data_IF_747810721331
#
_entry.id   IF_747810721331
#
_cell.length_a   1.000
_cell.length_b   1.000
_cell.length_c   1.000
_cell.angle_alpha   90.00
_cell.angle_beta   90.00
_cell.angle_gamma   90.00
#
_symmetry.space_group_name_H-M   'P 1'
#
loop_
_entity.id
_entity.type
_entity.pdbx_description
1 polymer ?
#
# COMPACT_ATOMS: atom_id res chain seq x y z
N UNK A 1 2.42 16.17 -10.62
CA UNK A 1 1.37 17.10 -11.26
C UNK A 1 0.72 17.76 -9.84
N UNK A 2 1.04 18.97 -10.39
CA UNK A 2 0.38 20.18 -9.21
C UNK A 2 -1.22 20.50 -9.43
N UNK A 3 -2.12 19.07 -9.68
CA UNK A 3 -3.23 19.47 -10.13
C UNK A 3 -4.09 19.68 -8.58
N UNK A 4 -4.96 20.98 -8.49
CA UNK A 4 -6.10 20.93 -7.01
C UNK A 4 -6.74 19.57 -6.77
N UNK A 5 -6.97 19.67 -5.58
CA UNK A 5 -7.90 18.37 -5.23
C UNK A 5 -8.94 18.58 -6.41
N UNK A 6 -9.81 19.23 -6.54
CA UNK A 6 -11.19 19.15 -7.66
C UNK A 6 -10.62 18.66 -9.20
N UNK A 7 -9.22 19.77 -9.41
CA UNK A 7 -8.66 18.89 -10.43
C UNK A 7 -8.54 17.15 -10.65
N UNK A 8 -7.75 16.66 -9.69
CA UNK A 8 -7.18 15.53 -9.43
C UNK A 8 -9.27 14.42 -9.37
N UNK A 9 -10.02 14.87 -9.22
CA UNK A 9 -11.25 14.29 -8.91
C UNK A 9 -11.85 14.20 -10.67
N UNK A 10 -11.85 15.84 -11.19
CA UNK A 10 -12.45 15.61 -12.34
C UNK A 10 -11.58 14.92 -13.36
N UNK A 11 -9.98 15.07 -13.16
CA UNK A 11 -9.39 13.88 -14.15
C UNK A 11 -9.40 12.40 -13.80
N UNK A 12 -10.01 11.99 -12.36
CA UNK A 12 -10.52 10.44 -12.59
C UNK A 12 -11.87 10.04 -12.66
N UNK A 13 -12.75 10.95 -12.50
CA UNK A 13 -13.93 10.59 -13.62
C UNK A 13 -13.50 10.87 -14.98
N UNK A 14 -13.23 11.57 -15.59
CA UNK A 14 -12.85 11.28 -16.94
C UNK A 14 -12.28 10.20 -17.36
N UNK A 15 -10.87 9.76 -16.36
CA UNK A 15 -10.40 8.60 -16.61
C UNK A 15 -11.21 7.06 -16.51
N UNK A 16 -12.37 7.19 -15.78
CA UNK A 16 -13.06 6.31 -14.95
C UNK A 16 -14.27 6.05 -16.32
N UNK A 17 -14.92 7.05 -16.97
CA UNK A 17 -15.99 7.84 -17.98
C UNK A 17 -15.13 7.23 -19.15
N UNK A 18 -14.38 7.68 -19.54
CA UNK A 18 -14.23 7.61 -21.45
C UNK A 18 -12.95 6.71 -21.35
N UNK A 19 -12.51 5.71 -20.75
CA UNK A 19 -11.29 5.31 -20.36
C UNK A 19 -11.76 3.68 -20.18
N UNK A 20 -12.80 3.64 -19.73
CA UNK A 20 -13.35 2.13 -19.36
C UNK A 20 -13.50 0.85 -20.16
N UNK A 21 -14.28 -0.31 -20.04
CA UNK A 21 -14.49 -1.39 -21.12
C UNK A 21 -15.37 -0.26 -21.96
N UNK A 22 -15.44 -0.75 -23.42
CA UNK A 22 -16.35 -0.37 -24.13
C UNK A 22 -17.53 -1.61 -24.45
N UNK A 23 -18.94 -1.34 -23.86
CA UNK A 23 -19.81 -2.18 -24.15
C UNK A 23 -19.87 -2.77 -25.52
N UNK A 24 -19.58 -1.95 -26.96
CA UNK A 24 -19.59 -2.41 -28.03
C UNK A 24 -18.58 -3.18 -28.37
N UNK A 25 -17.47 -3.43 -27.83
CA UNK A 25 -16.61 -4.70 -27.97
C UNK A 25 -16.45 -5.80 -27.16
N UNK A 26 -16.88 -5.48 -26.07
CA UNK A 26 -17.74 -6.68 -24.87
C UNK A 26 -18.52 -7.62 -26.12
N UNK A 27 -19.93 -6.57 -26.25
CA UNK A 27 -20.68 -7.24 -27.37
C UNK A 27 -20.09 -8.27 -28.11
N UNK A 28 -19.97 -7.79 -28.97
CA UNK A 28 -18.89 -8.54 -30.22
C UNK A 28 -17.83 -9.73 -29.93
N UNK A 29 -17.19 -9.27 -28.96
CA UNK A 29 -16.51 -10.33 -28.58
C UNK A 29 -16.76 -11.53 -28.08
N UNK A 30 -18.47 -11.28 -27.32
CA UNK A 30 -18.88 -12.27 -26.94
C UNK A 30 -19.81 -12.98 -27.33
N UNK A 31 -19.87 -12.59 -28.66
CA UNK A 31 -20.84 -13.21 -30.07
C UNK A 31 -19.93 -14.14 -30.83
N UNK A 32 -18.47 -13.56 -30.58
CA UNK A 32 -17.58 -14.40 -31.11
C UNK A 32 -16.86 -15.57 -30.58
N UNK A 33 -17.46 -15.35 -29.15
CA UNK A 33 -17.02 -16.35 -28.13
C UNK A 33 -18.36 -17.40 -28.37
N UNK A 34 -19.67 -16.86 -28.64
CA UNK A 34 -20.64 -17.67 -28.77
C UNK A 34 -20.57 -18.72 -29.97
N UNK A 35 -20.52 -18.07 -31.08
CA UNK A 35 -19.89 -18.70 -32.54
C UNK A 35 -19.16 -19.78 -33.22
N UNK A 36 -17.61 -19.82 -31.87
CA UNK A 36 -16.63 -20.65 -32.14
C UNK A 36 -16.80 -22.18 -31.96
N UNK A 37 -16.87 -22.50 -33.14
CA UNK A 37 -17.02 -24.03 -32.88
C UNK A 37 -16.15 -25.07 -32.87
N UNK A 38 -14.62 -24.78 -32.85
CA UNK A 38 -14.13 -25.46 -32.35
C UNK A 38 -12.69 -24.97 -31.54
N UNK A 39 -11.87 -25.52 -30.64
CA UNK A 39 -11.47 -25.68 -29.42
C UNK A 39 -10.08 -24.02 -30.08
N UNK A 40 -9.87 -24.38 -30.96
CA UNK A 40 -8.52 -23.46 -31.41
C UNK A 40 -9.26 -21.84 -31.54
N UNK A 41 -10.52 -21.75 -32.28
CA UNK A 41 -11.10 -20.96 -32.74
C UNK A 41 -11.89 -20.19 -30.98
N UNK A 42 -12.29 -21.32 -30.49
CA UNK A 42 -12.76 -20.84 -29.23
C UNK A 42 -11.92 -20.22 -27.89
N UNK A 43 -10.49 -20.54 -27.92
CA UNK A 43 -9.34 -20.12 -27.43
C UNK A 43 -8.83 -18.66 -27.46
N UNK A 44 -9.25 -18.41 -29.32
CA UNK A 44 -9.27 -17.36 -29.85
C UNK A 44 -10.17 -15.86 -29.19
N UNK A 45 -10.50 -16.70 -29.28
CA UNK A 45 -12.84 -15.75 -28.91
C UNK A 45 -12.80 -15.31 -27.13
N UNK A 46 -11.66 -16.56 -26.43
CA UNK A 46 -11.41 -16.38 -24.83
C UNK A 46 -11.02 -14.81 -24.89
N UNK A 47 -9.19 -14.99 -26.15
CA UNK A 47 -8.45 -13.92 -25.70
C UNK A 47 -9.12 -12.78 -26.09
N UNK A 48 -10.25 -12.89 -27.47
CA UNK A 48 -10.54 -11.34 -27.54
C UNK A 48 -11.46 -11.32 -26.93
N UNK A 49 -12.36 -11.71 -25.52
CA UNK A 49 -13.31 -11.33 -25.00
C UNK A 49 -12.42 -10.89 -24.15
N UNK A 50 -11.36 -11.46 -23.28
CA UNK A 50 -10.34 -11.15 -21.74
C UNK A 50 -9.89 -9.56 -22.02
N UNK A 51 -9.52 -9.34 -23.30
CA UNK A 51 -8.85 -8.10 -23.88
C UNK A 51 -10.44 -6.81 -23.97
N UNK A 52 -11.44 -7.25 -24.87
CA UNK A 52 -12.73 -6.32 -24.30
C UNK A 52 -13.11 -5.76 -23.62
N UNK A 53 -12.58 -7.18 -22.53
CA UNK A 53 -12.84 -7.05 -20.85
C UNK A 53 -12.08 -5.76 -19.99
N UNK A 54 -10.86 -5.58 -20.82
CA UNK A 54 -9.85 -4.42 -19.83
C UNK A 54 -10.34 -3.25 -20.41
N UNK A 55 -10.42 -2.48 -19.44
CA UNK A 55 -10.18 -0.62 -19.52
C UNK A 55 -9.07 -0.33 -20.56
N UNK A 56 -9.03 0.70 -21.30
CA UNK A 56 -8.48 0.84 -21.47
C UNK A 56 -7.44 2.16 -20.38
N UNK A 57 -8.02 2.51 -19.99
CA UNK A 57 -7.57 3.34 -18.57
C UNK A 57 -6.51 2.19 -17.56
N UNK A 58 -6.81 0.72 -17.27
CA UNK A 58 -5.61 -0.26 -17.06
C UNK A 58 -4.68 -0.52 -17.78
N UNK A 59 -4.77 -0.57 -18.79
CA UNK A 59 -3.63 -0.54 -20.08
C UNK A 59 -2.47 0.57 -19.72
N UNK A 60 -3.33 1.89 -19.64
CA UNK A 60 -2.20 3.02 -19.51
C UNK A 60 -1.40 3.27 -18.21
N UNK A 61 -2.55 2.41 -16.81
CA UNK A 61 -2.16 2.51 -15.71
C UNK A 61 -0.92 1.50 -15.68
N UNK A 62 -0.85 0.30 -16.21
CA UNK A 62 0.20 -0.74 -15.80
C UNK A 62 1.38 -0.44 -16.71
N UNK A 63 1.17 0.73 -17.33
CA UNK A 63 2.97 1.28 -17.71
C UNK A 63 3.26 2.38 -16.59
N UNK A 64 2.48 2.46 -16.08
CA UNK A 64 3.20 3.37 -14.78
C UNK A 64 4.34 2.87 -14.02
N UNK A 65 4.09 1.11 -13.97
CA UNK A 65 5.28 0.28 -13.20
C UNK A 65 6.86 0.90 -13.68
N UNK A 66 6.74 0.67 -15.29
CA UNK A 66 7.98 1.29 -15.89
C UNK A 66 8.93 2.72 -15.63
N UNK A 67 7.75 3.58 -15.00
CA UNK A 67 8.13 5.11 -14.77
C UNK A 67 8.94 5.19 -13.26
N UNK A 68 10.18 5.84 -13.29
CA UNK A 68 10.44 6.38 -11.57
C UNK A 68 9.30 6.62 -11.22
N UNK A 69 9.01 6.00 -9.77
CA UNK A 69 8.00 6.86 -8.80
C UNK A 69 6.59 6.64 -9.39
N UNK A 70 6.45 6.00 -10.43
CA UNK A 70 5.30 5.65 -10.69
C UNK A 70 4.58 4.61 -10.01
N UNK A 71 4.86 3.74 -9.32
CA UNK A 71 4.29 3.19 -8.42
C UNK A 71 3.56 4.23 -7.30
N UNK A 72 4.68 4.70 -6.61
CA UNK A 72 4.08 5.35 -5.62
C UNK A 72 2.87 6.59 -6.07
N UNK A 73 2.77 6.62 -7.53
CA UNK A 73 2.02 7.67 -7.86
C UNK A 73 0.68 7.01 -8.31
N UNK A 74 1.04 5.76 -8.49
CA UNK A 74 -0.69 5.10 -8.41
C UNK A 74 -0.98 4.83 -7.12
N UNK A 75 -0.20 4.06 -5.99
CA UNK A 75 -0.49 4.47 -4.88
C UNK A 75 -1.50 5.57 -4.02
N UNK A 76 -1.16 6.86 -4.50
CA UNK A 76 -1.10 8.09 -4.34
C UNK A 76 -2.72 8.46 -5.02
N UNK A 77 -2.73 8.02 -5.90
CA UNK A 77 -3.67 8.16 -6.64
C UNK A 77 -5.11 7.29 -6.78
N UNK A 78 -4.54 6.09 -6.50
CA UNK A 78 -5.62 5.45 -5.26
C UNK A 78 -6.18 5.69 -3.81
N UNK A 79 -5.37 6.52 -3.45
CA UNK A 79 -5.74 6.98 -2.03
C UNK A 79 -6.71 8.41 -2.48
N UNK A 80 -5.98 9.01 -3.48
CA UNK A 80 -7.20 10.13 -3.80
C UNK A 80 -8.76 9.40 -4.24
N UNK A 81 -8.90 8.34 -4.88
CA UNK A 81 -10.26 7.93 -5.80
C UNK A 81 -11.10 7.08 -4.45
N UNK A 82 -10.16 6.69 -3.43
CA UNK A 82 -10.86 6.23 -2.41
C UNK A 82 -11.06 7.34 -1.26
N UNK A 83 -10.62 8.65 -1.44
CA UNK A 83 -11.13 9.33 -1.04
C UNK A 83 -12.64 10.38 -1.44
N UNK A 84 -12.52 10.26 -2.83
CA UNK A 84 -13.91 10.33 -3.31
C UNK A 84 -15.19 9.25 -3.53
N UNK A 85 -14.41 8.09 -3.18
CA UNK A 85 -15.61 7.19 -3.80
C UNK A 85 -17.10 7.07 -2.96
N UNK A 86 -17.42 7.83 -1.31
CA UNK A 86 -18.64 7.93 -1.23
C UNK A 86 -19.17 8.83 -1.74
N UNK A 87 -18.61 9.86 -2.71
CA UNK A 87 -19.37 10.99 -3.40
C UNK A 87 -19.71 10.97 -4.97
N UNK A 88 -18.69 9.81 -5.29
CA UNK A 88 -18.65 9.82 -6.76
C UNK A 88 -18.53 7.98 -6.90
N UNK A 89 -19.56 7.58 -7.02
CA UNK A 89 -19.71 6.30 -7.09
C UNK A 89 -19.37 5.75 -8.58
N UNK A 90 -19.14 6.68 -9.70
CA UNK A 90 -18.29 6.16 -11.04
C UNK A 90 -17.15 5.75 -10.53
N UNK A 91 -16.40 6.04 -9.78
CA UNK A 91 -15.32 5.63 -9.61
C UNK A 91 -14.37 4.63 -9.46
N UNK A 92 -15.70 3.50 -8.65
CA UNK A 92 -15.57 2.06 -8.53
C UNK A 92 -14.75 1.53 -9.39
N UNK A 93 -15.34 1.09 -10.69
CA UNK A 93 -14.59 0.52 -11.55
C UNK A 93 -13.15 0.43 -11.84
N UNK A 94 -12.79 2.15 -11.86
CA UNK A 94 -11.60 2.05 -12.13
C UNK A 94 -10.76 1.96 -10.43
N UNK A 95 -11.33 1.75 -9.52
CA UNK A 95 -10.49 1.40 -8.03
C UNK A 95 -10.02 -0.15 -8.14
N UNK A 96 -11.61 -1.08 -8.53
CA UNK A 96 -11.62 -1.91 -8.66
C UNK A 96 -10.43 -2.36 -9.37
N UNK A 97 -10.13 -2.05 -10.70
CA UNK A 97 -8.97 -2.32 -11.62
C UNK A 97 -7.69 -1.66 -10.77
N UNK A 98 -7.67 -1.23 -10.67
CA UNK A 98 -6.00 -0.08 -9.67
C UNK A 98 -5.85 -1.28 -8.77
N UNK A 99 -6.59 -1.49 -7.83
CA UNK A 99 -6.98 -2.17 -6.62
C UNK A 99 -6.07 -3.67 -7.28
N UNK A 100 -6.91 -4.26 -8.18
CA UNK A 100 -6.16 -5.54 -8.97
C UNK A 100 -5.05 -5.58 -9.17
N UNK A 101 -4.80 -4.47 -9.76
CA UNK A 101 -2.95 -4.43 -10.60
C UNK A 101 -2.57 -3.79 -9.19
N UNK A 102 -2.82 -3.27 -8.46
CA UNK A 102 -1.19 -3.37 -7.17
C UNK A 102 -1.48 -4.30 -6.71
N UNK A 103 -2.44 -5.48 -6.04
CA UNK A 103 -2.46 -6.68 -5.63
C UNK A 103 -1.32 -7.44 -6.58
N UNK A 104 -1.52 -7.62 -7.49
CA UNK A 104 -0.56 -8.52 -8.29
C UNK A 104 0.65 -7.79 -8.23
N UNK A 105 1.00 -6.30 -7.90
CA UNK A 105 2.28 -5.77 -8.09
C UNK A 105 2.74 -6.21 -6.31
N UNK A 106 2.06 -6.01 -5.15
CA UNK A 106 2.55 -5.82 -4.13
C UNK A 106 2.35 -7.41 -3.38
N UNK A 107 3.27 -8.04 -4.28
CA UNK A 107 2.78 -9.32 -3.21
C UNK A 107 3.90 -9.35 -2.29
N UNK A 108 3.97 -10.11 -1.37
CA UNK A 108 4.41 -10.36 0.08
C UNK A 108 6.04 -10.73 -0.29
N UNK A 109 6.34 -11.53 -1.00
CA UNK A 109 7.65 -12.13 -1.34
C UNK A 109 8.51 -11.14 -2.35
N UNK A 110 8.05 -9.93 -2.72
CA UNK A 110 8.70 -8.73 -2.80
C UNK A 110 9.14 -7.44 -2.20
N UNK A 111 8.45 -7.64 -0.59
CA UNK A 111 8.69 -6.59 0.10
C UNK A 111 9.60 -7.21 1.09
N UNK A 112 10.74 -6.25 1.14
CA UNK A 112 12.03 -5.96 2.05
C UNK A 112 11.98 -4.91 3.10
N UNK A 113 12.32 -6.33 4.44
CA UNK A 113 12.28 -5.68 5.75
C UNK A 113 13.77 -4.96 6.17
N UNK A 114 13.66 -4.08 6.80
CA UNK A 114 14.60 -3.20 6.88
C UNK A 114 14.51 -3.13 8.43
N UNK A 115 15.84 -2.97 9.45
CA UNK A 115 15.61 -2.47 10.73
C UNK A 115 15.83 -0.69 10.53
N UNK A 116 15.18 -0.24 10.93
CA UNK A 116 15.02 1.44 11.25
C UNK A 116 15.55 1.59 12.58
N UNK A 117 17.38 2.70 12.35
CA UNK A 117 17.88 3.12 13.64
C UNK A 117 17.76 4.85 13.39
N UNK A 118 18.50 5.61 14.55
CA UNK A 118 18.29 6.96 14.84
C UNK A 118 19.70 7.15 13.48
N UNK A 119 20.36 6.21 12.99
CA UNK A 119 21.22 6.20 12.05
C UNK A 119 20.88 6.07 10.11
N UNK A 120 19.23 5.84 10.09
CA UNK A 120 18.79 5.58 9.12
C UNK A 120 18.26 7.40 8.51
N UNK A 121 18.23 7.70 7.30
CA UNK A 121 17.88 8.89 6.68
C UNK A 121 16.83 9.49 7.14
N UNK A 122 17.07 10.71 7.85
CA UNK A 122 16.17 11.62 8.22
C UNK A 122 14.54 12.07 7.76
N UNK A 123 14.45 11.63 6.21
CA UNK A 123 13.59 11.65 5.12
C UNK A 123 12.77 10.78 5.56
N UNK A 124 13.24 9.72 5.95
CA UNK A 124 12.57 8.14 6.68
C UNK A 124 12.24 8.40 8.39
N UNK A 125 12.86 8.94 8.72
CA UNK A 125 12.34 8.95 10.34
C UNK A 125 11.25 10.40 10.69
N UNK A 126 11.16 11.16 9.77
CA UNK A 126 10.26 12.34 9.52
C UNK A 126 8.75 11.60 8.79
N UNK A 127 8.87 10.41 8.09
CA UNK A 127 7.79 9.91 7.75
C UNK A 127 7.37 8.71 8.63
N UNK A 128 8.42 8.29 9.21
CA UNK A 128 7.79 7.74 11.04
C UNK A 128 6.95 8.16 11.36
N UNK A 129 7.32 9.96 11.83
CA UNK A 129 6.75 10.20 12.80
C UNK A 129 5.07 10.77 12.20
N UNK A 130 5.34 11.30 10.94
CA UNK A 130 3.81 11.33 9.89
C UNK A 130 3.21 10.17 9.56
N UNK A 131 3.08 9.00 9.83
CA UNK A 131 2.60 7.72 9.48
C UNK A 131 2.31 6.79 10.43
N UNK A 132 3.04 7.52 11.97
CA UNK A 132 2.28 6.41 13.34
C UNK A 132 0.93 7.14 13.59
N UNK A 133 0.09 5.63 13.51
CA UNK A 133 -1.42 5.87 13.63
C UNK A 133 -1.97 5.28 14.89
N UNK A 134 -0.78 4.46 15.77
CA UNK A 134 -1.60 4.20 16.78
C UNK A 134 -1.37 4.75 17.91
N UNK A 135 0.22 4.59 17.92
CA UNK A 135 0.53 5.47 18.82
C UNK A 135 1.31 6.99 18.76
N UNK A 136 0.61 8.03 18.51
CA UNK A 136 1.59 9.36 17.64
C UNK A 136 2.77 9.25 18.29
N UNK A 137 3.85 9.44 17.53
CA UNK A 137 4.99 10.43 17.63
C UNK A 137 5.49 11.60 17.87
N UNK A 138 5.30 12.16 19.18
CA UNK A 138 4.75 13.36 18.93
C UNK A 138 6.20 14.40 18.62
N UNK A 139 7.15 13.99 19.14
CA UNK A 139 8.43 14.52 19.17
C UNK A 139 10.04 14.18 18.42
N UNK A 140 10.96 14.29 17.81
CA UNK A 140 12.35 13.76 17.72
C UNK A 140 12.76 13.20 19.03
N UNK A 141 12.56 13.33 19.99
CA UNK A 141 13.09 12.87 21.50
C UNK A 141 12.18 11.59 21.60
N UNK A 142 10.61 11.36 21.22
CA UNK A 142 9.91 10.69 21.49
C UNK A 142 10.25 9.44 20.96
N UNK A 143 10.51 9.87 18.92
CA UNK A 143 11.07 8.69 17.83
C UNK A 143 12.23 8.14 18.74
N UNK A 144 13.25 9.05 19.44
CA UNK A 144 14.77 8.66 19.70
C UNK A 144 14.07 7.74 20.72
N UNK A 145 13.57 7.17 21.71
CA UNK A 145 13.49 6.84 22.89
C UNK A 145 12.57 5.58 21.93
N UNK A 146 11.72 5.70 21.28
CA UNK A 146 11.77 4.37 20.23
C UNK A 146 12.40 3.51 19.55
N UNK A 147 13.89 4.16 19.59
CA UNK A 147 15.06 4.04 18.89
C UNK A 147 16.20 3.35 19.89
N UNK A 148 15.76 3.46 21.13
CA UNK A 148 16.89 2.51 22.04
C UNK A 148 16.94 1.82 22.26
N UNK A 149 18.29 1.01 22.69
CA UNK A 149 18.61 -0.32 22.82
C UNK A 149 17.86 -1.13 23.11
N UNK A 150 16.87 -1.47 23.71
CA UNK A 150 15.69 -1.72 24.24
C UNK A 150 14.99 -1.68 23.32
N UNK A 151 14.90 -1.18 22.28
CA UNK A 151 13.46 -1.31 21.49
C UNK A 151 14.04 -1.50 19.99
N UNK A 152 13.01 -2.12 19.02
CA UNK A 152 13.66 -2.45 17.83
C UNK A 152 11.82 -1.46 16.98
N UNK A 153 12.62 -1.26 15.56
CA UNK A 153 11.57 -0.66 14.99
C UNK A 153 12.08 -1.05 13.10
N UNK A 154 11.19 -1.71 12.81
CA UNK A 154 11.24 -2.85 11.42
C UNK A 154 10.31 -2.16 10.42
N UNK A 155 10.93 -1.70 9.27
CA UNK A 155 9.86 -0.86 8.10
C UNK A 155 10.01 -2.20 7.11
N UNK A 156 8.84 -1.99 6.64
CA UNK A 156 9.22 -2.98 5.07
C UNK A 156 8.59 -2.15 3.95
N UNK A 157 9.26 -2.61 2.56
CA UNK A 157 9.44 -1.41 1.73
C UNK A 157 9.13 -2.51 0.43
N UNK A 158 8.70 -1.69 -0.38
CA UNK A 158 8.77 -1.93 -2.02
C UNK A 158 9.91 -2.31 -2.83
N UNK A 159 10.77 -2.84 -3.78
CA UNK A 159 12.05 -2.36 -4.72
C UNK A 159 11.53 -1.23 -5.69
N UNK A 160 10.03 -0.80 -6.19
CA UNK A 160 9.64 0.09 -6.34
C UNK A 160 9.37 1.34 -5.37
N UNK A 161 9.54 1.37 -4.71
CA UNK A 161 9.28 2.20 -3.56
C UNK A 161 10.12 2.28 -2.44
N UNK A 162 11.11 2.24 -2.74
CA UNK A 162 12.44 2.27 -1.64
C UNK A 162 12.64 3.37 -0.80
N UNK A 163 11.93 4.54 -1.04
CA UNK A 163 12.06 5.16 0.00
C UNK A 163 10.58 5.90 1.03
N UNK A 164 9.79 5.12 0.70
CA UNK A 164 7.98 4.63 1.29
C UNK A 164 8.08 3.80 2.03
N UNK A 165 7.83 3.87 3.07
CA UNK A 165 7.44 2.37 4.45
C UNK A 165 6.22 2.57 3.93
N UNK A 166 5.99 0.80 3.73
CA UNK A 166 4.65 0.49 3.49
C UNK A 166 3.88 0.33 4.78
N UNK A 167 4.65 -0.57 5.57
CA UNK A 167 4.56 -0.80 6.95
C UNK A 167 5.48 -0.45 7.60
N UNK A 168 5.27 -0.32 9.47
CA UNK A 168 6.49 -0.36 9.98
C UNK A 168 5.88 -0.89 11.56
N UNK A 169 6.96 -1.57 11.98
CA UNK A 169 6.47 -2.28 13.93
C UNK A 169 7.45 -1.75 14.90
N UNK A 170 6.64 -1.36 15.29
CA UNK A 170 7.46 -1.25 16.49
C UNK A 170 7.30 -2.07 18.09
N UNK A 171 8.74 -2.79 18.51
CA UNK A 171 9.12 -3.49 19.59
C UNK A 171 9.79 -3.46 20.65
N UNK A 172 9.20 -3.80 21.92
CA UNK A 172 9.78 -3.50 23.40
C UNK A 172 10.63 -5.19 23.41
N UNK A 173 11.49 -4.83 24.34
CA UNK A 173 12.14 -5.81 24.67
C UNK A 173 12.21 -5.55 26.17
N UNK A 174 11.38 -6.37 26.72
CA UNK A 174 11.29 -6.06 28.25
C UNK A 174 11.64 -7.80 28.78
N UNK A 175 11.10 -7.27 30.07
CA UNK A 175 11.05 -8.71 31.41
C UNK A 175 9.80 -8.91 31.66
N UNK A 176 9.36 -10.17 30.99
CA UNK A 176 7.82 -10.50 31.37
C UNK A 176 6.60 -10.10 30.32
N UNK A 177 5.46 -10.17 30.63
CA UNK A 177 4.41 -9.17 30.17
C UNK A 177 4.42 -7.65 30.74
N UNK A 178 4.36 -7.12 29.88
CA UNK A 178 3.43 -5.70 30.13
C UNK A 178 2.23 -5.86 29.51
N UNK A 179 1.74 -5.43 30.95
CA UNK A 179 -0.33 -4.92 30.37
C UNK A 179 -0.75 -3.52 29.83
N UNK A 180 0.71 -2.64 30.02
CA UNK A 180 0.40 -0.97 29.54
C UNK A 180 1.05 -0.99 28.86
N UNK A 181 0.50 -0.61 27.81
CA UNK A 181 1.72 0.45 26.86
C UNK A 181 1.70 1.85 27.07
N UNK A 182 1.77 2.32 27.99
CA UNK A 182 1.99 3.78 28.11
C UNK A 182 3.67 3.67 29.17
N UNK A 183 4.13 2.42 29.58
CA UNK A 183 4.81 2.08 30.30
C UNK A 183 5.79 2.37 29.21
N UNK A 184 5.55 1.88 27.92
CA UNK A 184 6.59 1.59 27.25
C UNK A 184 6.96 2.50 26.14
N UNK A 185 5.91 3.42 26.29
CA UNK A 185 6.00 4.95 25.56
C UNK A 185 6.52 5.96 26.74
N UNK A 186 6.61 5.64 28.09
CA UNK A 186 7.18 5.92 28.70
C UNK A 186 8.50 6.95 28.97
N UNK A 187 8.98 8.35 27.69
CA UNK A 187 10.36 8.43 27.36
C UNK A 187 11.20 8.74 29.15
N UNK A 188 10.25 9.05 30.02
CA UNK A 188 11.23 8.95 31.50
C UNK A 188 11.57 7.21 31.73
N UNK A 189 11.21 6.83 31.17
CA UNK A 189 11.59 5.11 31.94
C UNK A 189 12.97 4.81 31.39
N UNK A 190 13.60 4.29 32.39
CA UNK A 190 15.46 3.86 32.11
C UNK A 190 15.09 2.77 30.80
N UNK A 191 16.10 3.05 29.98
CA UNK A 191 16.33 2.10 29.10
C UNK A 191 16.53 0.64 29.63
N UNK A 192 15.77 -0.53 29.37
CA UNK A 192 16.11 -1.98 29.33
C UNK A 192 17.66 -2.29 28.84
N UNK A 193 18.21 -3.54 29.47
CA UNK A 193 18.77 -4.21 29.12
C UNK A 193 18.48 -5.52 28.52
N UNK A 194 18.73 -5.08 26.66
CA UNK A 194 18.10 -6.18 25.66
C UNK A 194 18.66 -7.41 26.36
N UNK A 195 20.03 -7.34 26.81
CA UNK A 195 20.59 -9.19 27.23
C UNK A 195 19.56 -9.62 27.79
N UNK A 196 18.88 -9.18 28.98
CA UNK A 196 18.53 -9.74 29.74
C UNK A 196 16.40 -9.85 29.46
N UNK A 197 16.59 -9.60 28.35
CA UNK A 197 14.73 -9.22 27.99
C UNK A 197 14.52 -11.11 27.53
N UNK A 198 13.23 -11.20 28.28
CA UNK A 198 12.78 -12.53 27.96
C UNK A 198 11.44 -12.22 27.13
N UNK A 199 11.07 -11.30 26.49
CA UNK A 199 9.84 -11.05 25.85
C UNK A 199 10.30 -9.70 25.25
N UNK A 200 9.28 -9.94 23.53
CA UNK A 200 9.27 -9.23 22.41
C UNK A 200 8.05 -8.78 22.33
N UNK A 201 7.70 -7.52 22.86
CA UNK A 201 5.95 -6.78 22.95
C UNK A 201 5.97 -6.09 21.40
N UNK A 202 5.09 -6.43 20.09
CA UNK A 202 4.72 -6.03 19.05
C UNK A 202 4.23 -4.80 19.82
N UNK A 203 3.97 -3.72 19.98
CA UNK A 203 2.98 -2.61 20.32
C UNK A 203 2.56 -1.55 19.70
N UNK A 204 2.99 -1.56 18.51
CA UNK A 204 2.31 -0.67 17.19
C UNK A 204 3.00 -1.24 16.16
N UNK A 205 2.04 -1.44 15.54
CA UNK A 205 1.87 -1.99 13.86
C UNK A 205 1.15 -0.64 12.72
N UNK A 206 1.40 -0.03 12.40
CA UNK A 206 1.22 0.93 11.70
C UNK A 206 1.42 0.69 9.52
N UNK A 207 -0.06 0.81 8.93
CA UNK A 207 -0.18 1.13 7.88
C UNK A 207 0.00 2.34 7.07
N UNK A 208 1.43 2.72 6.40
CA UNK A 208 1.37 4.30 6.14
C UNK A 208 1.02 4.75 4.48
N UNK A 209 0.53 3.19 3.52
CA UNK A 209 0.45 4.01 2.70
C UNK A 209 -1.76 3.67 2.40
N UNK A 210 -2.20 5.25 2.57
CA UNK A 210 -3.76 4.63 2.04
C UNK A 210 -4.33 3.98 0.98
N UNK A 211 -3.07 4.19 -0.01
CA UNK A 211 -3.71 3.95 -1.27
C UNK A 211 -4.00 2.43 -1.72
N UNK A 212 -3.18 1.57 -0.74
CA UNK A 212 -2.91 0.48 -0.27
C UNK A 212 -4.00 -0.46 0.63
N UNK A 213 -4.90 0.52 1.09
CA UNK A 213 -6.01 0.05 1.82
C UNK A 213 -6.83 -0.92 1.21
N UNK A 214 -6.81 -2.01 1.46
CA UNK A 214 -7.78 -3.48 1.42
C UNK A 214 -6.60 -4.66 0.93
N UNK A 215 -5.35 -4.02 0.74
CA UNK A 215 -4.45 -5.20 0.01
C UNK A 215 -4.05 -5.56 1.09
N UNK A 216 -3.96 -7.02 0.98
CA UNK A 216 -3.36 -7.55 2.67
C UNK A 216 -2.00 -7.98 2.77
N UNK A 217 -1.14 -7.31 3.52
CA UNK A 217 0.15 -7.67 3.84
C UNK A 217 -0.27 -8.33 5.45
N UNK A 218 -1.23 -8.85 6.14
CA UNK A 218 -1.51 -8.86 7.17
C UNK A 218 -0.87 -10.23 8.05
N UNK A 219 -0.56 -11.49 7.34
CA UNK A 219 -0.54 -12.22 7.85
C UNK A 219 1.08 -12.94 8.11
N UNK A 220 1.80 -12.02 7.98
CA UNK A 220 3.01 -11.92 7.31
C UNK A 220 3.94 -11.55 7.98
N UNK A 221 3.67 -10.06 9.21
CA UNK A 221 4.44 -9.67 9.42
C UNK A 221 4.80 -10.21 11.04
N UNK A 222 4.37 -11.10 11.67
CA UNK A 222 4.29 -11.73 12.80
C UNK A 222 4.70 -13.50 12.47
N UNK A 223 4.76 -14.12 11.40
CA UNK A 223 5.78 -15.02 11.02
C UNK A 223 6.83 -14.80 10.98
#
# INVERSE_FOLDING_TARGET
LSLSRDGRRRFLLVLAKEFGARPEDIDKALEGWKEAGDDAARHKAEEALRNALTPASTILLMQFNALPQGVKFLVDMRADILSFLSKEPDLQPLDSSLQALLVSWFDIGFLEMQAISWNSPASLLEKLIEYEAVHEIRSWEDLRNRLESDRRLYAFFHPRMPEEPLIFVEVALVNGLSGNVQKLLDESAPTGDPEKADTAIFYSISNTQKGLRGISFGNFLIK
#
